data_IF_823878654633
#
_entry.id   IF_823878654633
#
_cell.length_a   1.000
_cell.length_b   1.000
_cell.length_c   1.000
_cell.angle_alpha   90.00
_cell.angle_beta   90.00
_cell.angle_gamma   90.00
#
_symmetry.space_group_name_H-M   'P 1'
#
loop_
_entity.id
_entity.type
_entity.pdbx_description
1 polymer ?
#
# COMPACT_ATOMS: atom_id res chain seq x y z
N UNK A 1 8.70 12.35 -16.21
CA UNK A 1 8.15 12.84 -15.23
C UNK A 1 8.08 11.67 -13.98
N UNK A 2 8.44 12.49 -12.92
CA UNK A 2 8.41 11.71 -11.46
C UNK A 2 7.46 11.79 -10.41
N UNK A 3 7.05 11.13 -9.68
CA UNK A 3 5.91 11.46 -8.32
C UNK A 3 6.41 12.73 -7.59
N UNK A 4 7.50 12.82 -7.50
CA UNK A 4 7.49 14.49 -6.97
C UNK A 4 6.61 15.56 -7.72
N UNK A 5 6.67 15.25 -8.76
CA UNK A 5 6.02 16.89 -10.03
C UNK A 5 4.25 16.21 -9.93
N UNK A 6 4.28 14.69 -9.29
CA UNK A 6 2.57 14.62 -9.75
C UNK A 6 2.45 15.30 -7.91
N UNK A 7 2.94 15.20 -7.14
CA UNK A 7 2.39 15.35 -6.07
C UNK A 7 2.68 17.03 -5.80
N UNK A 8 3.64 17.60 -6.44
CA UNK A 8 3.70 18.80 -6.56
C UNK A 8 2.18 19.83 -7.15
N UNK A 9 2.03 18.71 -8.12
CA UNK A 9 0.66 19.67 -8.79
C UNK A 9 -0.34 19.36 -8.37
N UNK A 10 -0.53 18.20 -7.62
CA UNK A 10 -1.82 17.94 -6.63
C UNK A 10 -1.96 18.70 -5.55
N UNK A 11 -0.82 18.67 -4.73
CA UNK A 11 -0.52 20.03 -3.62
C UNK A 11 -0.54 21.45 -4.23
N UNK A 12 -0.17 22.09 -5.17
CA UNK A 12 -0.96 23.38 -5.63
C UNK A 12 -2.28 23.29 -5.75
N UNK A 13 -2.87 22.40 -6.16
CA UNK A 13 -4.61 22.56 -6.53
C UNK A 13 -5.43 22.12 -5.30
N UNK A 14 -5.05 21.38 -4.54
CA UNK A 14 -5.34 20.92 -3.14
C UNK A 14 -5.02 21.04 -2.05
N UNK A 15 -5.61 21.94 -0.71
CA UNK A 15 -4.94 21.74 0.60
C UNK A 15 -4.91 20.25 1.61
N UNK A 16 -4.11 19.89 1.54
CA UNK A 16 -3.93 18.89 2.39
C UNK A 16 -3.49 18.65 3.88
N UNK A 17 -3.32 20.01 4.01
CA UNK A 17 -2.83 20.39 5.63
C UNK A 17 -3.79 19.97 6.42
N UNK A 18 -5.18 19.47 6.40
CA UNK A 18 -5.95 19.37 7.98
C UNK A 18 -5.81 17.60 7.76
N UNK A 19 -5.87 17.02 6.55
CA UNK A 19 -5.30 15.51 6.33
C UNK A 19 -3.97 15.36 7.08
N UNK A 20 -2.72 16.24 6.49
CA UNK A 20 -1.49 15.99 7.47
C UNK A 20 -1.83 16.18 8.65
N UNK A 21 -2.04 17.13 9.43
CA UNK A 21 -2.26 17.71 10.87
C UNK A 21 -2.75 16.25 11.64
N UNK A 22 -4.38 15.99 11.10
CA UNK A 22 -4.50 14.76 11.45
C UNK A 22 -3.90 13.80 11.11
N UNK A 23 -2.91 13.33 10.51
CA UNK A 23 -2.52 11.99 10.61
C UNK A 23 -1.43 12.11 11.50
N UNK A 24 -0.42 12.96 12.01
CA UNK A 24 0.31 13.73 12.93
C UNK A 24 -0.11 13.36 14.32
N UNK A 25 -1.39 13.94 14.55
CA UNK A 25 -1.85 13.65 15.48
C UNK A 25 -2.22 12.16 15.97
N UNK A 26 -2.97 11.62 15.16
CA UNK A 26 -3.29 9.75 15.10
C UNK A 26 -1.80 8.75 15.50
N UNK A 27 -0.66 9.44 14.73
CA UNK A 27 0.35 8.33 14.75
C UNK A 27 1.09 9.08 15.89
N UNK A 28 0.70 10.05 16.51
CA UNK A 28 1.75 10.61 18.04
C UNK A 28 0.65 9.72 19.15
N UNK A 29 -0.86 9.76 18.93
CA UNK A 29 -1.71 9.31 20.05
C UNK A 29 -1.87 8.22 19.80
N UNK A 30 -2.15 7.20 19.38
CA UNK A 30 -2.41 6.04 18.85
C UNK A 30 -1.33 4.85 18.04
N UNK A 31 -1.71 4.20 18.18
CA UNK A 31 -1.20 2.49 16.92
C UNK A 31 -1.76 2.81 16.24
N UNK A 32 -1.09 3.25 14.54
CA UNK A 32 -1.86 3.35 13.42
C UNK A 32 -1.18 2.45 12.33
N UNK A 33 -1.40 1.86 11.79
CA UNK A 33 -0.89 0.86 10.67
C UNK A 33 -1.41 1.86 8.89
N UNK A 34 -0.65 1.46 8.33
CA UNK A 34 0.92 1.02 8.44
C UNK A 34 2.08 1.96 9.14
N UNK A 35 2.69 1.62 9.30
CA UNK A 35 4.26 2.34 9.93
C UNK A 35 4.44 3.72 9.22
N UNK A 36 4.14 5.06 9.84
CA UNK A 36 4.36 6.10 9.26
C UNK A 36 5.51 5.89 7.96
N UNK A 37 6.65 5.65 8.15
CA UNK A 37 7.42 5.99 6.74
C UNK A 37 7.03 4.77 5.78
N UNK A 38 5.84 3.72 6.08
CA UNK A 38 5.61 3.02 5.03
C UNK A 38 4.44 3.81 4.29
N UNK A 39 3.67 4.59 4.43
CA UNK A 39 1.75 5.45 3.98
C UNK A 39 2.60 5.36 2.63
N UNK A 40 3.38 5.80 2.03
CA UNK A 40 3.56 5.86 0.57
C UNK A 40 4.68 5.01 0.19
N UNK A 41 4.63 3.84 0.50
CA UNK A 41 5.68 2.68 -0.07
C UNK A 41 5.06 2.00 -1.21
N UNK A 42 4.12 2.24 -1.70
CA UNK A 42 3.63 2.06 -3.49
C UNK A 42 4.40 2.68 -4.27
N UNK A 43 4.27 4.09 -3.77
CA UNK A 43 5.59 5.44 -4.75
C UNK A 43 6.73 5.17 -4.81
N UNK A 44 7.16 4.41 -3.38
CA UNK A 44 8.58 4.63 -3.50
C UNK A 44 9.49 3.28 -4.43
N UNK A 45 8.46 2.15 -4.22
CA UNK A 45 9.00 1.53 -5.05
C UNK A 45 9.04 0.79 -6.43
N UNK A 46 7.49 1.79 -6.66
CA UNK A 46 7.09 1.87 -8.62
C UNK A 46 7.20 3.28 -8.77
N UNK A 47 8.55 3.63 -9.94
CA UNK A 47 8.44 4.81 -10.58
C UNK A 47 7.26 5.15 -11.39
N UNK A 48 6.76 6.44 -11.62
CA UNK A 48 5.86 6.56 -12.29
C UNK A 48 5.93 6.33 -13.64
N UNK A 49 7.01 6.20 -14.34
CA UNK A 49 7.32 5.88 -16.04
C UNK A 49 7.03 4.38 -16.20
N UNK A 50 7.32 3.55 -15.10
CA UNK A 50 6.93 1.85 -14.48
C UNK A 50 5.57 1.80 -14.39
N UNK A 51 4.53 2.65 -14.06
CA UNK A 51 3.28 2.08 -13.37
C UNK A 51 2.55 1.53 -14.89
N UNK A 52 1.97 0.56 -14.94
CA UNK A 52 1.10 0.06 -15.78
C UNK A 52 -0.21 -0.22 -15.14
N UNK A 53 -0.12 -0.85 -13.96
CA UNK A 53 -2.02 -0.97 -13.25
C UNK A 53 -1.62 -0.32 -11.69
N UNK A 54 -2.57 0.68 -11.32
CA UNK A 54 -3.35 0.72 -10.34
C UNK A 54 -4.11 -0.34 -9.50
N UNK A 55 -3.67 -0.46 -8.54
CA UNK A 55 -4.57 -1.28 -7.67
C UNK A 55 -5.19 -0.61 -6.52
N UNK A 56 -6.41 -0.03 -6.48
CA UNK A 56 -6.89 0.72 -4.83
C UNK A 56 -7.46 -0.08 -4.35
N UNK A 57 -6.88 -0.37 -2.68
CA UNK A 57 -7.68 -0.96 -2.00
C UNK A 57 -9.17 -0.04 -1.04
N UNK A 58 -9.49 -0.82 -0.01
CA UNK A 58 -10.44 -0.07 0.93
C UNK A 58 -9.85 0.41 1.86
N UNK A 59 -9.17 -0.14 2.59
CA UNK A 59 -8.67 0.19 4.09
C UNK A 59 -6.84 -0.65 3.82
N UNK A 60 -6.19 -0.10 4.72
CA UNK A 60 -5.25 -1.00 5.52
C UNK A 60 -5.48 -2.05 6.34
N UNK A 61 -4.79 -2.97 6.53
CA UNK A 61 -5.11 -4.33 7.70
C UNK A 61 -4.98 -3.43 8.82
N UNK A 62 -5.49 -3.74 9.78
CA UNK A 62 -5.63 -3.45 11.16
C UNK A 62 -5.01 -4.27 12.35
N UNK A 63 -4.22 -5.45 11.71
CA UNK A 63 -3.84 -6.22 12.41
C UNK A 63 -2.37 -5.75 12.75
N UNK A 64 -1.48 -6.19 14.07
CA UNK A 64 -0.30 -5.79 14.13
C UNK A 64 1.03 -6.38 12.71
N UNK A 65 1.76 -6.19 12.26
CA UNK A 65 2.72 -6.88 11.05
C UNK A 65 2.03 -7.41 9.97
N UNK A 66 0.78 -6.98 9.85
CA UNK A 66 0.08 -6.81 8.08
C UNK A 66 0.65 -5.87 7.27
N UNK A 67 -0.14 -4.64 7.56
CA UNK A 67 -0.15 -3.72 6.52
C UNK A 67 1.13 -2.69 6.45
N UNK A 68 2.05 -2.84 5.13
CA UNK A 68 3.67 -2.51 4.62
C UNK A 68 3.08 -0.89 3.91
N UNK A 69 2.32 -0.01 3.01
CA UNK A 69 1.86 0.57 2.45
C UNK A 69 1.55 0.03 0.77
N UNK A 70 1.47 -1.45 0.57
CA UNK A 70 0.72 -2.29 -0.86
C UNK A 70 -0.22 -2.89 -0.21
N UNK A 71 -1.13 -2.18 -1.84
CA UNK A 71 -2.78 -2.73 -1.42
C UNK A 71 -2.75 -4.42 -1.61
N UNK A 72 -3.45 -4.82 -0.64
CA UNK A 72 -3.52 -6.32 -0.36
C UNK A 72 -2.39 -7.41 0.54
N UNK A 73 -1.26 -6.49 0.44
CA UNK A 73 -0.04 -7.17 0.72
C UNK A 73 0.20 -7.15 2.07
N UNK A 74 0.77 -7.85 2.72
CA UNK A 74 1.45 -7.98 4.07
C UNK A 74 2.92 -7.96 4.07
N UNK A 75 3.13 -7.74 5.87
CA UNK A 75 4.59 -7.90 5.96
C UNK A 75 5.12 -9.85 5.58
N UNK A 76 6.03 -10.02 5.60
CA UNK A 76 6.42 -11.04 5.03
C UNK A 76 6.51 -12.13 5.93
N UNK A 77 6.30 -11.67 7.43
CA UNK A 77 5.89 -12.64 8.81
C UNK A 77 4.26 -12.85 8.66
N UNK A 78 3.44 -12.49 8.18
CA UNK A 78 2.18 -12.29 8.67
C UNK A 78 1.28 -13.60 8.22
N UNK A 79 0.29 -13.90 8.00
CA UNK A 79 -0.10 -15.06 7.94
C UNK A 79 -0.99 -14.47 6.73
N UNK A 80 -1.66 -15.36 5.80
CA UNK A 80 -1.48 -15.05 4.66
C UNK A 80 -3.14 -14.24 4.79
N UNK A 81 -3.72 -13.08 4.22
CA UNK A 81 -5.32 -12.53 4.20
C UNK A 81 -5.70 -13.48 3.43
N UNK A 82 -6.98 -14.03 3.74
CA UNK A 82 -8.30 -14.00 2.72
C UNK A 82 -8.20 -13.57 1.29
N UNK A 83 -8.45 -12.25 1.16
CA UNK A 83 -8.53 -11.47 0.02
C UNK A 83 -7.28 -11.70 -1.03
N UNK A 84 -6.12 -11.78 0.17
CA UNK A 84 -5.20 -12.44 -1.15
C UNK A 84 -5.03 -13.91 -1.54
N UNK A 85 -5.20 -14.37 -0.51
CA UNK A 85 -5.44 -16.29 -1.40
C UNK A 85 -6.06 -16.24 -2.32
N UNK A 86 -7.36 -15.73 -2.11
CA UNK A 86 -8.38 -15.87 -3.03
C UNK A 86 -7.77 -15.39 -4.50
N UNK A 87 -7.20 -14.45 -4.41
CA UNK A 87 -6.39 -13.31 -5.85
C UNK A 87 -5.54 -14.48 -5.91
N UNK A 88 -4.41 -15.08 -5.43
CA UNK A 88 -3.31 -15.90 -5.99
C UNK A 88 -3.95 -17.54 -6.28
N UNK A 89 -5.20 -17.76 -5.77
CA UNK A 89 -6.09 -18.91 -6.43
C UNK A 89 -6.72 -18.73 -7.57
N UNK A 90 -6.99 -17.27 -8.11
CA UNK A 90 -7.87 -16.83 -9.75
C UNK A 90 -6.09 -17.38 -10.23
N UNK A 91 -5.55 -16.15 -9.66
CA UNK A 91 -4.07 -16.61 -10.43
C UNK A 91 -3.40 -17.72 -10.93
N UNK A 92 -3.35 -18.60 -9.89
CA UNK A 92 -3.17 -20.39 -10.55
C UNK A 92 -3.96 -20.67 -11.43
N UNK A 93 -5.47 -20.64 -11.03
CA UNK A 93 -6.37 -21.09 -11.65
C UNK A 93 -6.51 -20.68 -13.45
N UNK A 94 -6.20 -19.55 -13.24
CA UNK A 94 -6.59 -18.53 -14.69
C UNK A 94 -5.82 -18.99 -15.76
N UNK A 95 -3.92 -18.76 -14.85
CA UNK A 95 -2.78 -18.32 -16.13
C UNK A 95 -1.49 -19.04 -15.43
N UNK A 96 -2.27 -20.54 -14.65
CA UNK A 96 -0.80 -21.36 -13.74
C UNK A 96 0.24 -20.08 -12.64
N UNK A 97 -0.09 -18.97 -12.73
CA UNK A 97 0.57 -18.18 -11.80
C UNK A 97 0.50 -18.81 -10.52
N UNK A 98 1.86 -19.59 -10.17
CA UNK A 98 1.68 -19.64 -8.21
C UNK A 98 2.82 -18.57 -7.94
N UNK A 99 2.12 -18.02 -6.80
CA UNK A 99 2.52 -17.29 -6.13
C UNK A 99 2.68 -17.89 -4.52
N UNK A 100 3.84 -17.95 -3.61
CA UNK A 100 3.78 -18.09 -2.31
C UNK A 100 4.36 -17.10 -1.29
N UNK A 101 4.54 -15.97 -1.50
CA UNK A 101 4.78 -15.34 -0.50
C UNK A 101 3.42 -14.52 -0.43
N UNK A 102 2.99 -13.62 0.93
CA UNK A 102 1.64 -13.00 0.53
C UNK A 102 2.30 -11.47 1.04
N UNK A 103 3.70 -11.63 0.65
CA UNK A 103 4.38 -9.99 0.84
C UNK A 103 4.40 -9.79 -0.80
N UNK A 104 3.57 -8.83 -1.76
CA UNK A 104 3.55 -8.38 -2.26
C UNK A 104 4.81 -7.60 -3.47
N UNK A 105 5.57 -7.37 -2.63
CA UNK A 105 7.07 -6.50 -3.01
C UNK A 105 8.56 -7.91 -3.53
N UNK A 106 7.85 -8.88 -3.11
CA UNK A 106 8.65 -10.23 -3.45
C UNK A 106 8.84 -10.52 -5.33
#
# INVERSE_FOLDING_TARGET
MEWSDVFHDITTRHDFTAMHDFLEKEYTTDVVYPDKENIYQAFDLTPFEQVKVVILGQDPYHGPNQAHGLAFSVQPDAKFPPSLRNMYKELEDDIGCVRQSPHLQD
#
